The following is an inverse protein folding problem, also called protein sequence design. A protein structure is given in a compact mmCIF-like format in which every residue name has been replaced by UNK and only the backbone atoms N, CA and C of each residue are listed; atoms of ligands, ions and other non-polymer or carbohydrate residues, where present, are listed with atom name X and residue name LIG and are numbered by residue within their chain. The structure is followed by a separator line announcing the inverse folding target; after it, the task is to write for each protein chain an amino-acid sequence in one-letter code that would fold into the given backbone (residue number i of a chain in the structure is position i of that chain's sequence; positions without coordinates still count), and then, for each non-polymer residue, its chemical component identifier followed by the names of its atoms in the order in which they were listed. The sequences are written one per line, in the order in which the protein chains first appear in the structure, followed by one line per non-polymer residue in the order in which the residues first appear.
data_IF_339193808671
#
_entry.id   IF_339193808671
#
_cell.length_a   1.000
_cell.length_b   1.000
_cell.length_c   1.000
_cell.angle_alpha   90.00
_cell.angle_beta   90.00
_cell.angle_gamma   90.00
#
_symmetry.space_group_name_H-M   'P 1'
#
loop_
_entity.id
_entity.type
_entity.pdbx_description
1 polymer ?
#
# COMPACT_ATOMS: atom_id res chain seq x y z
N UNK A 1 45.77 -162.04 29.62
CA UNK A 1 46.24 -160.90 29.46
C UNK A 1 47.23 -160.70 28.16
N UNK A 2 46.11 -159.98 27.29
CA UNK A 2 46.51 -160.18 25.41
C UNK A 2 46.97 -159.46 25.07
N UNK A 3 47.93 -159.56 23.92
CA UNK A 3 48.83 -158.70 23.47
C UNK A 3 48.07 -157.54 22.62
N UNK A 4 46.29 -157.98 22.29
CA UNK A 4 45.62 -157.40 21.13
C UNK A 4 44.98 -156.77 21.79
N UNK A 5 44.90 -156.25 23.24
CA UNK A 5 44.49 -155.10 24.26
C UNK A 5 45.34 -153.54 24.24
N UNK A 6 46.65 -153.80 23.64
CA UNK A 6 47.86 -152.60 23.70
C UNK A 6 47.92 -152.74 22.32
N UNK A 7 47.38 -153.05 21.29
CA UNK A 7 47.52 -152.84 19.78
C UNK A 7 46.09 -152.10 19.66
N UNK A 8 45.31 -152.31 20.17
CA UNK A 8 43.82 -151.48 19.82
C UNK A 8 43.78 -149.96 20.60
N UNK A 9 44.69 -149.89 21.54
CA UNK A 9 45.61 -148.32 22.97
C UNK A 9 46.05 -147.65 21.94
N UNK A 10 46.72 -148.12 21.60
CA UNK A 10 47.62 -148.05 20.45
C UNK A 10 47.13 -147.13 18.70
N UNK A 11 46.42 -148.04 18.29
CA UNK A 11 45.86 -147.21 17.17
C UNK A 11 44.68 -146.28 17.63
N UNK A 12 44.21 -146.13 18.89
CA UNK A 12 42.95 -145.45 19.22
C UNK A 12 44.33 -144.29 19.75
N UNK A 13 45.29 -144.63 20.29
CA UNK A 13 46.09 -143.09 20.75
C UNK A 13 46.52 -142.78 19.59
N UNK A 14 47.05 -143.06 18.45
CA UNK A 14 47.30 -142.43 16.90
C UNK A 14 45.92 -142.27 16.13
N UNK A 15 44.42 -142.50 16.34
CA UNK A 15 43.67 -142.01 15.78
C UNK A 15 43.28 -140.75 16.83
N UNK A 16 43.41 -140.62 18.23
CA UNK A 16 43.46 -139.33 19.14
C UNK A 16 44.18 -138.34 18.30
N UNK A 17 45.58 -138.50 18.32
CA UNK A 17 46.86 -137.82 18.24
C UNK A 17 46.50 -137.33 16.42
N UNK A 18 46.16 -137.73 15.53
CA UNK A 18 46.01 -137.34 14.32
C UNK A 18 44.52 -136.57 14.44
N UNK A 19 43.75 -136.73 15.09
CA UNK A 19 42.10 -135.68 15.24
C UNK A 19 42.93 -134.39 15.90
N UNK A 20 43.72 -134.55 16.82
CA UNK A 20 44.35 -133.76 17.99
C UNK A 20 45.27 -132.34 16.79
N UNK A 21 45.54 -133.09 16.06
CA UNK A 21 46.89 -132.46 15.31
C UNK A 21 45.64 -132.07 14.00
N UNK A 22 44.91 -132.09 13.95
CA UNK A 22 43.81 -131.95 12.65
C UNK A 22 43.22 -130.64 13.10
N UNK A 23 42.63 -131.03 14.39
CA UNK A 23 42.33 -129.81 15.25
C UNK A 23 42.91 -128.76 15.57
N UNK A 24 44.56 -128.95 15.60
CA UNK A 24 45.53 -128.26 16.11
C UNK A 24 45.23 -127.12 15.11
N UNK A 25 45.39 -128.12 13.86
CA UNK A 25 46.02 -127.18 12.55
C UNK A 25 44.66 -126.19 12.43
N UNK A 26 43.49 -126.43 12.22
CA UNK A 26 42.11 -125.89 12.31
C UNK A 26 42.23 -124.55 12.59
N UNK A 27 42.54 -124.88 14.01
CA UNK A 27 42.42 -123.90 15.28
C UNK A 27 43.56 -122.57 15.09
N UNK A 28 44.90 -123.45 14.52
CA UNK A 28 45.83 -122.56 14.19
C UNK A 28 45.64 -121.51 12.40
N UNK A 29 44.64 -122.53 11.75
CA UNK A 29 43.96 -121.43 10.51
C UNK A 29 42.97 -120.29 10.82
N UNK A 30 42.02 -120.84 11.92
CA UNK A 30 40.84 -119.56 12.26
C UNK A 30 41.65 -118.57 13.13
N UNK A 31 42.87 -119.05 14.10
CA UNK A 31 43.35 -117.67 14.71
C UNK A 31 44.08 -117.31 13.98
N UNK A 32 44.62 -117.55 12.71
CA UNK A 32 45.04 -116.48 11.20
C UNK A 32 44.31 -115.77 10.79
N UNK A 33 43.11 -116.62 10.45
CA UNK A 33 42.38 -115.52 9.94
C UNK A 33 41.40 -114.88 11.11
N UNK A 34 41.28 -114.83 12.28
CA UNK A 34 40.88 -114.05 13.37
C UNK A 34 41.66 -112.81 13.46
N UNK A 35 43.00 -113.55 13.30
CA UNK A 35 44.31 -112.08 13.56
C UNK A 35 44.30 -111.05 12.37
N UNK A 36 44.04 -111.95 11.37
CA UNK A 36 44.23 -111.10 10.00
C UNK A 36 42.56 -110.14 10.08
N UNK A 37 41.62 -111.09 10.09
CA UNK A 37 40.08 -109.81 10.45
C UNK A 37 40.46 -108.65 11.31
N UNK A 38 41.00 -109.10 12.59
CA UNK A 38 41.27 -107.77 13.71
C UNK A 38 42.18 -106.98 13.55
N UNK A 39 43.11 -107.16 12.21
CA UNK A 39 44.30 -106.17 11.72
C UNK A 39 43.49 -105.63 10.97
N UNK A 40 42.70 -105.79 9.93
CA UNK A 40 41.96 -104.86 9.10
C UNK A 40 40.94 -104.36 9.74
N UNK A 41 39.95 -104.97 10.96
CA UNK A 41 39.04 -103.68 11.72
C UNK A 41 40.20 -103.12 12.56
N UNK A 42 41.63 -102.77 13.31
CA UNK A 42 41.82 -102.09 13.68
C UNK A 42 41.99 -100.63 13.18
N UNK A 43 43.17 -101.47 11.61
CA UNK A 43 43.08 -100.15 10.25
C UNK A 43 42.01 -99.35 10.03
N UNK A 44 40.86 -99.69 9.56
CA UNK A 44 39.25 -99.84 9.19
C UNK A 44 39.45 -98.23 10.34
N UNK A 45 39.14 -99.12 11.75
CA UNK A 45 38.98 -98.15 13.17
C UNK A 45 39.71 -96.53 13.08
N UNK A 46 40.53 -97.16 12.74
CA UNK A 46 41.71 -95.96 12.89
C UNK A 46 42.09 -94.87 11.72
N UNK A 47 41.73 -95.21 10.66
CA UNK A 47 41.03 -94.48 9.48
C UNK A 47 39.27 -93.85 10.06
N UNK A 48 38.64 -94.35 10.43
CA UNK A 48 37.13 -93.85 10.98
C UNK A 48 37.48 -92.73 12.00
N UNK A 49 38.49 -93.17 13.01
CA UNK A 49 38.94 -92.22 13.99
C UNK A 49 39.62 -90.67 13.74
N UNK A 50 40.53 -91.11 12.08
CA UNK A 50 41.10 -89.53 11.65
C UNK A 50 40.26 -88.76 10.92
N UNK A 51 39.26 -89.27 10.20
CA UNK A 51 38.41 -89.11 9.41
C UNK A 51 37.55 -88.22 10.60
N UNK A 52 36.84 -88.72 11.74
CA UNK A 52 36.04 -87.87 12.54
C UNK A 52 36.58 -86.95 13.13
N UNK A 53 38.21 -86.90 13.72
CA UNK A 53 38.76 -85.94 14.32
C UNK A 53 39.53 -84.66 13.14
N UNK A 54 39.24 -85.14 11.97
CA UNK A 54 39.19 -83.81 10.85
C UNK A 54 38.18 -83.47 10.57
N UNK A 55 36.94 -83.99 10.51
CA UNK A 55 35.68 -83.18 10.55
C UNK A 55 35.17 -82.51 11.80
N UNK A 56 35.86 -83.12 13.42
CA UNK A 56 35.24 -82.42 13.90
C UNK A 56 36.24 -81.28 14.66
N UNK A 57 37.72 -81.40 13.53
CA UNK A 57 38.43 -79.85 13.58
C UNK A 57 37.80 -78.91 12.71
N UNK A 58 37.25 -79.10 11.55
CA UNK A 58 36.86 -78.68 10.32
C UNK A 58 35.38 -77.99 11.20
N UNK A 59 34.47 -78.71 11.59
CA UNK A 59 33.44 -78.05 11.92
C UNK A 59 33.11 -77.27 13.38
N UNK A 60 34.67 -77.12 14.07
CA UNK A 60 35.16 -76.58 14.82
C UNK A 60 35.62 -75.29 14.67
N UNK A 61 36.58 -75.10 13.54
CA UNK A 61 36.55 -74.05 12.85
C UNK A 61 35.69 -73.31 12.41
N UNK A 62 34.51 -73.93 11.58
CA UNK A 62 33.58 -73.10 11.07
C UNK A 62 32.55 -72.80 11.70
N UNK A 63 32.41 -73.44 12.94
CA UNK A 63 31.91 -72.39 14.33
C UNK A 63 32.12 -71.91 14.79
N UNK A 64 33.61 -71.46 15.22
CA UNK A 64 34.42 -70.32 15.85
C UNK A 64 34.35 -69.19 14.61
N UNK A 65 34.31 -69.21 13.11
CA UNK A 65 34.23 -68.47 12.25
C UNK A 65 32.96 -67.74 12.21
N UNK A 66 31.58 -68.30 12.17
CA UNK A 66 30.17 -68.03 12.33
C UNK A 66 30.52 -67.57 13.55
N UNK A 67 30.75 -67.68 14.92
CA UNK A 67 30.84 -67.13 15.95
C UNK A 67 31.32 -65.90 16.05
N UNK A 68 32.40 -65.63 14.89
CA UNK A 68 32.98 -64.33 15.03
C UNK A 68 32.38 -63.50 13.54
N UNK A 69 31.57 -63.89 12.77
CA UNK A 69 31.21 -63.42 11.77
C UNK A 69 29.66 -62.56 12.59
N UNK A 70 28.84 -63.44 13.20
CA UNK A 70 27.76 -63.06 14.06
C UNK A 70 28.07 -62.35 15.11
N UNK A 71 28.90 -61.79 15.77
CA UNK A 71 29.18 -61.38 16.85
C UNK A 71 29.69 -59.89 16.04
N UNK A 72 30.15 -59.74 14.83
CA UNK A 72 30.63 -58.43 13.95
C UNK A 72 29.19 -58.25 13.45
N UNK A 73 28.60 -59.14 13.11
CA UNK A 73 26.96 -58.45 12.19
C UNK A 73 26.07 -57.64 13.57
N UNK A 74 25.87 -58.09 14.81
CA UNK A 74 25.15 -57.61 16.11
C UNK A 74 25.72 -56.41 16.12
N UNK A 75 27.26 -56.24 16.11
CA UNK A 75 28.03 -54.80 16.46
C UNK A 75 27.15 -53.94 15.35
N UNK A 76 27.21 -54.26 14.13
CA UNK A 76 27.45 -53.41 13.31
C UNK A 76 25.72 -52.94 13.40
N UNK A 77 24.70 -53.74 13.16
CA UNK A 77 23.48 -53.88 13.11
C UNK A 77 23.72 -52.45 15.08
N UNK A 78 23.97 -52.56 15.93
CA UNK A 78 24.30 -51.97 17.23
C UNK A 78 24.19 -50.73 16.67
N UNK A 79 25.49 -50.63 15.71
CA UNK A 79 25.94 -48.89 15.77
C UNK A 79 25.41 -48.50 14.44
N UNK A 80 24.52 -49.13 13.67
CA UNK A 80 23.49 -48.62 12.91
C UNK A 80 22.21 -48.14 13.34
N UNK A 81 21.59 -49.15 14.70
CA UNK A 81 20.58 -48.59 15.38
C UNK A 81 20.90 -47.80 16.23
N UNK A 82 21.97 -47.59 16.31
CA UNK A 82 21.74 -46.27 17.47
C UNK A 82 22.22 -45.04 16.56
N UNK A 83 23.12 -44.76 15.54
CA UNK A 83 22.96 -44.06 14.43
C UNK A 83 21.69 -43.39 13.67
N UNK A 84 20.79 -44.47 13.49
CA UNK A 84 19.00 -43.77 12.82
C UNK A 84 18.69 -43.48 14.39
N UNK A 85 18.73 -43.98 15.70
CA UNK A 85 18.17 -43.38 16.88
C UNK A 85 18.67 -41.78 17.03
N UNK A 86 19.84 -41.51 16.69
CA UNK A 86 20.27 -40.14 16.56
C UNK A 86 20.11 -38.98 15.74
N UNK A 87 19.91 -39.92 14.57
CA UNK A 87 19.65 -39.26 13.00
C UNK A 87 18.09 -38.40 13.72
N UNK A 88 17.41 -39.38 13.98
CA UNK A 88 15.37 -39.56 13.76
C UNK A 88 14.85 -38.74 15.59
N UNK A 89 16.15 -38.27 16.63
CA UNK A 89 15.36 -37.26 17.61
C UNK A 89 16.22 -35.98 17.05
N UNK A 90 17.33 -35.72 16.31
CA UNK A 90 17.82 -34.73 15.97
C UNK A 90 16.61 -33.96 14.99
N UNK A 91 16.46 -34.90 13.85
CA UNK A 91 15.07 -34.48 13.03
C UNK A 91 14.08 -34.20 13.63
N UNK A 92 13.30 -34.86 14.43
CA UNK A 92 12.10 -34.48 15.26
C UNK A 92 12.49 -33.16 16.03
N UNK A 93 13.80 -32.86 16.63
CA UNK A 93 13.83 -31.67 17.26
C UNK A 93 13.96 -30.71 16.26
N UNK A 94 14.62 -30.80 15.34
CA UNK A 94 14.37 -29.36 14.26
C UNK A 94 12.80 -29.38 13.80
N UNK A 95 12.07 -30.50 13.95
CA UNK A 95 10.60 -30.54 12.90
C UNK A 95 9.73 -29.92 13.49
N UNK A 96 10.16 -30.10 15.09
CA UNK A 96 9.74 -29.43 16.25
C UNK A 96 9.65 -27.51 15.92
N UNK A 97 11.11 -27.36 15.84
CA UNK A 97 11.49 -25.83 16.13
C UNK A 97 11.06 -25.27 14.52
N UNK A 98 10.96 -25.72 13.93
CA UNK A 98 10.33 -25.72 12.50
C UNK A 98 8.89 -24.96 12.34
N UNK A 99 8.64 -26.00 13.18
CA UNK A 99 7.00 -25.68 13.41
C UNK A 99 6.65 -24.93 14.78
N UNK A 100 7.11 -24.55 15.44
CA UNK A 100 7.59 -23.46 16.22
C UNK A 100 7.56 -21.80 15.72
N UNK A 101 8.99 -21.91 14.72
CA UNK A 101 8.99 -20.96 13.67
C UNK A 101 7.83 -20.31 12.68
N UNK A 102 7.24 -21.52 12.02
CA UNK A 102 5.96 -21.10 11.51
C UNK A 102 4.98 -20.73 11.41
N UNK A 103 4.39 -21.23 13.32
CA UNK A 103 3.28 -20.73 14.09
C UNK A 103 3.74 -19.01 14.15
N UNK A 104 5.27 -19.14 15.09
CA UNK A 104 5.14 -17.56 15.15
C UNK A 104 5.62 -16.19 14.00
N UNK A 105 5.66 -17.03 13.01
CA UNK A 105 5.80 -16.49 11.44
C UNK A 105 4.29 -15.55 11.34
N UNK A 106 3.01 -17.07 11.08
CA UNK A 106 2.09 -16.69 10.99
C UNK A 106 0.88 -15.80 11.49
N UNK A 107 1.50 -15.99 13.10
CA UNK A 107 0.92 -14.94 13.74
C UNK A 107 1.39 -13.63 13.62
N UNK A 108 2.89 -13.09 13.80
CA UNK A 108 3.29 -11.94 12.81
C UNK A 108 2.50 -11.86 11.49
N UNK A 109 2.40 -12.55 10.72
CA UNK A 109 1.86 -12.07 9.44
C UNK A 109 0.54 -11.53 9.57
N UNK A 110 -0.64 -12.27 10.48
CA UNK A 110 -1.59 -11.54 11.35
C UNK A 110 -1.76 -10.44 11.85
N UNK A 111 -0.86 -10.47 12.21
CA UNK A 111 -0.69 -9.06 13.95
C UNK A 111 -0.28 -8.12 12.51
N UNK A 112 0.28 -7.94 11.67
CA UNK A 112 0.81 -6.81 10.45
C UNK A 112 -0.22 -6.54 9.55
N UNK A 113 -1.26 -7.92 9.52
CA UNK A 113 -2.26 -7.56 8.92
C UNK A 113 -3.07 -6.64 9.18
N UNK A 114 -3.36 -6.39 10.73
CA UNK A 114 -4.25 -6.35 11.47
C UNK A 114 -3.82 -4.61 11.90
N UNK A 115 -2.29 -4.37 11.99
CA UNK A 115 -2.10 -3.35 12.12
C UNK A 115 -2.26 -2.42 10.63
N UNK A 116 -2.09 -3.03 9.09
CA UNK A 116 -2.13 -2.60 8.18
C UNK A 116 -3.86 -2.10 7.75
N UNK A 117 -4.76 -2.81 8.56
CA UNK A 117 -6.07 -2.31 8.29
C UNK A 117 -6.48 -1.49 9.45
N UNK A 118 -6.49 -1.02 10.40
CA UNK A 118 -6.51 -0.43 11.31
C UNK A 118 -5.98 1.64 11.01
N UNK A 119 -4.28 1.38 10.28
CA UNK A 119 -3.71 2.26 9.63
C UNK A 119 -4.38 3.16 8.74
N UNK A 120 -5.10 2.08 7.74
CA UNK A 120 -5.98 2.24 6.59
C UNK A 120 -7.11 2.93 6.92
N UNK A 121 -8.09 2.78 8.08
CA UNK A 121 -8.86 3.11 8.73
C UNK A 121 -8.63 4.71 9.15
N UNK A 122 -7.57 4.53 10.20
CA UNK A 122 -6.89 5.90 10.78
C UNK A 122 -6.31 7.10 9.44
N UNK A 123 -6.09 6.45 8.50
CA UNK A 123 -5.67 7.36 7.43
C UNK A 123 -6.47 8.08 6.61
N UNK A 124 -7.92 7.09 6.14
CA UNK A 124 -9.18 7.35 5.60
C UNK A 124 -10.16 8.14 6.67
N UNK A 125 -10.30 7.84 8.01
CA UNK A 125 -10.77 9.21 8.79
C UNK A 125 -10.28 10.29 9.15
N UNK A 126 -8.83 10.80 9.04
CA UNK A 126 -8.17 11.89 8.87
C UNK A 126 -8.70 12.50 7.91
N UNK A 127 -8.32 12.21 6.69
CA UNK A 127 -8.72 12.61 5.24
C UNK A 127 -10.12 13.20 5.16
N UNK A 128 -10.77 11.97 5.70
CA UNK A 128 -12.16 12.83 5.73
C UNK A 128 -12.28 14.51 6.38
N UNK A 129 -11.64 14.16 7.71
CA UNK A 129 -11.86 15.29 8.67
C UNK A 129 -11.06 16.63 8.27
N UNK A 130 -10.03 16.60 7.49
CA UNK A 130 -9.45 17.43 6.71
C UNK A 130 -10.33 17.82 5.37
N UNK A 131 -10.68 17.33 4.66
CA UNK A 131 -11.54 17.39 3.77
C UNK A 131 -12.81 18.22 3.97
N UNK A 132 -13.67 17.88 5.10
CA UNK A 132 -14.52 18.44 5.46
C UNK A 132 -14.66 20.09 6.52
N UNK A 133 -13.27 19.79 7.03
CA UNK A 133 -12.56 21.26 7.52
C UNK A 133 -12.32 22.03 6.63
N UNK A 134 -11.75 21.83 5.09
CA UNK A 134 -11.54 22.64 4.01
C UNK A 134 -12.66 23.25 3.83
N UNK A 135 -13.57 21.99 3.48
CA UNK A 135 -15.00 22.54 2.78
C UNK A 135 -15.77 23.58 3.81
N UNK A 136 -15.50 23.54 4.76
CA UNK A 136 -16.46 24.83 5.62
C UNK A 136 -15.33 25.73 5.91
N UNK A 137 -13.98 25.80 5.68
CA UNK A 137 -13.40 26.75 5.30
C UNK A 137 -13.66 27.65 4.02
N UNK A 138 -13.62 27.04 3.10
CA UNK A 138 -14.24 27.72 2.02
C UNK A 138 -15.32 27.86 1.91
N UNK A 139 -16.54 27.54 2.22
CA UNK A 139 -17.99 27.94 2.26
C UNK A 139 -17.83 29.37 2.95
N UNK A 140 -17.27 29.27 3.92
CA UNK A 140 -17.06 30.40 5.01
C UNK A 140 -16.13 31.44 4.35
N UNK A 141 -15.18 31.48 3.38
CA UNK A 141 -14.49 32.48 2.79
C UNK A 141 -15.44 32.71 1.53
N UNK A 142 -16.50 32.08 0.79
CA UNK A 142 -17.39 32.17 -0.11
C UNK A 142 -18.32 33.39 0.21
N UNK A 143 -19.35 32.62 1.81
CA UNK A 143 -20.19 34.07 2.17
C UNK A 143 -19.49 35.30 2.63
N UNK A 144 -18.45 35.32 3.02
CA UNK A 144 -17.22 36.69 3.36
C UNK A 144 -17.27 37.62 1.79
N UNK A 145 -17.14 36.66 1.00
CA UNK A 145 -16.72 37.30 -0.44
C UNK A 145 -18.16 37.96 -0.96
N UNK A 146 -19.25 36.94 -1.33
CA UNK A 146 -20.82 37.20 -1.25
C UNK A 146 -21.55 38.28 -0.12
N UNK A 147 -21.04 38.38 0.61
CA UNK A 147 -21.44 39.87 1.15
C UNK A 147 -20.46 40.90 1.49
N UNK A 148 -18.98 40.60 0.94
CA UNK A 148 -18.40 42.23 0.21
C UNK A 148 -19.06 42.45 -1.33
N UNK A 149 -19.43 41.42 -2.06
CA UNK A 149 -19.65 41.98 -3.30
C UNK A 149 -20.55 42.44 -2.94
N UNK A 150 -22.25 42.13 -2.50
CA UNK A 150 -23.18 42.89 -2.01
C UNK A 150 -23.01 44.31 -1.16
N UNK A 151 -22.38 44.69 -0.37
CA UNK A 151 -22.12 45.90 0.34
C UNK A 151 -21.60 46.79 -0.84
N UNK A 152 -20.59 46.42 -1.59
CA UNK A 152 -19.73 47.22 -2.85
C UNK A 152 -20.98 47.12 -3.97
N UNK A 153 -21.85 46.63 -4.27
CA UNK A 153 -22.98 46.53 -5.34
C UNK A 153 -24.12 47.80 -4.22
N UNK A 154 -24.21 47.79 -3.49
CA UNK A 154 -25.39 48.96 -2.44
C UNK A 154 -24.60 49.98 -2.36
N UNK A 155 -23.47 49.65 -2.54
CA UNK A 155 -22.60 51.24 -1.93
C UNK A 155 -22.44 52.09 -3.70
N UNK A 156 -22.59 51.42 -4.38
CA UNK A 156 -22.50 51.47 -6.21
C UNK A 156 -23.95 52.54 -6.09
N UNK A 157 -24.55 51.50 -5.61
CA UNK A 157 -26.83 51.87 -6.14
C UNK A 157 -26.35 53.35 -5.49
N UNK A 158 -26.27 53.26 -4.03
CA UNK A 158 -26.38 54.84 -3.39
C UNK A 158 -25.52 55.93 -4.26
N UNK A 159 -24.36 55.74 -4.54
CA UNK A 159 -23.80 57.11 -5.05
C UNK A 159 -24.22 57.22 -6.75
N UNK A 160 -24.58 55.97 -7.43
CA UNK A 160 -25.41 56.73 -8.70
C UNK A 160 -26.99 57.04 -8.24
N UNK A 161 -27.51 56.95 -7.49
CA UNK A 161 -28.34 57.48 -7.19
C UNK A 161 -28.32 59.29 -6.62
N UNK A 162 -27.33 59.32 -5.86
CA UNK A 162 -26.52 60.97 -5.76
C UNK A 162 -26.22 61.41 -6.82
N UNK A 163 -25.37 60.82 -7.83
CA UNK A 163 -25.09 61.21 -9.08
C UNK A 163 -26.47 61.86 -9.99
N UNK A 164 -27.46 61.08 -10.06
CA UNK A 164 -28.67 61.38 -9.97
C UNK A 164 -29.55 62.41 -10.17
N UNK A 165 -29.24 62.55 -8.59
CA UNK A 165 -30.18 63.86 -8.24
C UNK A 165 -29.32 64.91 -8.08
N UNK A 166 -27.98 65.27 -8.20
CA UNK A 166 -27.14 65.99 -8.30
C UNK A 166 -27.18 66.29 -9.92
N UNK A 167 -27.43 65.89 -10.77
CA UNK A 167 -27.26 65.98 -12.28
C UNK A 167 -29.12 66.85 -12.36
N UNK A 168 -30.19 66.22 -11.70
CA UNK A 168 -31.40 66.89 -11.89
C UNK A 168 -31.32 68.16 -10.99
N UNK A 169 -30.65 68.53 -10.41
CA UNK A 169 -30.59 69.78 -9.28
C UNK A 169 -29.71 70.85 -10.37
N UNK A 170 -28.38 70.11 -11.52
CA UNK A 170 -28.28 71.40 -11.87
C UNK A 170 -28.86 71.46 -13.07
N UNK A 171 -29.53 70.83 -13.85
CA UNK A 171 -30.30 70.87 -14.75
C UNK A 171 -31.76 71.93 -14.67
N UNK A 172 -32.21 71.86 -13.39
CA UNK A 172 -33.15 72.77 -12.82
C UNK A 172 -32.14 74.37 -12.50
N UNK A 173 -30.99 74.16 -12.22
CA UNK A 173 -30.17 75.78 -11.44
C UNK A 173 -29.96 76.18 -13.07
N UNK A 174 -29.51 75.71 -13.94
CA UNK A 174 -29.31 76.16 -15.49
C UNK A 174 -30.90 76.85 -16.48
N UNK A 175 -31.76 76.12 -16.25
CA UNK A 175 -32.99 76.25 -16.74
C UNK A 175 -33.32 77.61 -15.46
N UNK A 176 -32.93 77.57 -14.38
CA UNK A 176 -33.52 78.90 -13.76
C UNK A 176 -32.81 80.19 -13.71
N UNK A 177 -31.50 79.34 -14.33
CA UNK A 177 -30.10 80.91 -15.02
C UNK A 177 -30.79 81.51 -15.77
N UNK A 178 -31.07 80.83 -16.88
CA UNK A 178 -31.48 80.87 -18.11
C UNK A 178 -32.78 81.72 -18.36
N UNK A 179 -33.42 81.68 -17.53
CA UNK A 179 -34.74 81.95 -17.25
C UNK A 179 -34.90 84.22 -16.70
N UNK A 180 -33.62 84.01 -15.49
CA UNK A 180 -33.41 85.09 -14.92
C UNK A 180 -32.79 85.98 -15.45
N UNK A 181 -31.62 85.53 -16.65
CA UNK A 181 -30.68 86.29 -17.49
C UNK A 181 -32.07 86.81 -18.41
N UNK A 182 -32.53 86.25 -18.79
CA UNK A 182 -33.95 86.84 -19.80
C UNK A 182 -34.53 87.64 -18.94
N UNK A 183 -35.20 87.21 -18.01
CA UNK A 183 -35.55 88.67 -17.47
C UNK A 183 -34.39 89.79 -16.88
N UNK A 184 -33.15 89.76 -16.93
CA UNK A 184 -32.49 90.76 -16.63
C UNK A 184 -32.51 91.17 -18.13
N UNK A 185 -32.01 91.03 -19.18
CA UNK A 185 -31.91 91.51 -20.11
C UNK A 185 -33.65 92.34 -20.11
N UNK A 186 -34.34 91.94 -20.53
CA UNK A 186 -36.17 92.69 -20.55
C UNK A 186 -35.86 93.91 -19.72
N UNK A 187 -35.22 93.66 -18.38
CA UNK A 187 -35.38 94.49 -17.38
C UNK A 187 -34.40 96.26 -17.95
N UNK A 188 -33.70 95.50 -17.95
CA UNK A 188 -32.69 96.50 -18.64
C UNK A 188 -32.39 97.34 -19.80
N UNK A 189 -33.33 96.41 -21.08
CA UNK A 189 -34.58 97.14 -22.51
C UNK A 189 -35.10 98.14 -21.91
N UNK A 190 -36.23 97.91 -20.75
CA UNK A 190 -37.31 98.80 -20.34
C UNK A 190 -36.61 99.94 -19.48
N UNK A 191 -35.40 99.82 -18.78
CA UNK A 191 -34.61 100.90 -18.35
C UNK A 191 -34.31 101.48 -19.12
N UNK A 192 -33.19 101.30 -20.28
CA UNK A 192 -33.12 102.08 -21.46
C UNK A 192 -33.58 102.78 -22.12
N UNK A 193 -35.40 102.27 -22.67
CA UNK A 193 -36.07 103.18 -22.79
C UNK A 193 -36.92 103.77 -21.73
N UNK A 194 -36.80 104.00 -21.14
CA UNK A 194 -37.61 104.69 -19.90
C UNK A 194 -36.62 105.40 -19.76
N UNK A 195 -35.22 105.65 -19.47
CA UNK A 195 -34.46 106.63 -19.72
C UNK A 195 -34.19 107.51 -20.92
N UNK A 196 -33.96 106.98 -22.40
CA UNK A 196 -34.47 107.99 -23.23
C UNK A 196 -35.86 108.66 -23.11
N UNK A 197 -36.88 108.71 -22.66
CA UNK A 197 -37.96 108.62 -22.20
C UNK A 197 -37.71 109.87 -21.43
N UNK A 198 -37.74 109.51 -20.33
CA UNK A 198 -36.98 110.69 -19.37
C UNK A 198 -36.29 111.73 -19.54
N UNK A 199 -35.21 111.32 -20.38
CA UNK A 199 -34.11 112.85 -21.37
C UNK A 199 -34.88 113.28 -21.79
N UNK A 200 -36.15 112.55 -22.81
CA UNK A 200 -36.67 113.68 -24.02
C UNK A 200 -37.57 114.51 -23.22
N UNK A 201 -38.61 113.85 -21.65
CA UNK A 201 -39.17 114.95 -21.46
C UNK A 201 -38.54 116.08 -20.62
N UNK A 202 -36.97 115.95 -19.82
CA UNK A 202 -36.43 116.68 -19.72
C UNK A 202 -35.99 117.83 -20.22
N UNK A 203 -35.72 117.32 -21.43
CA UNK A 203 -35.59 118.60 -22.54
C UNK A 203 -36.86 118.94 -23.10
N UNK A 204 -37.82 118.51 -23.11
CA UNK A 204 -39.10 119.21 -23.78
C UNK A 204 -39.84 120.02 -22.60
N UNK A 205 -39.05 119.57 -20.93
CA UNK A 205 -39.25 120.56 -20.20
C UNK A 205 -38.74 121.69 -19.73
N UNK A 206 -37.32 121.59 -19.93
CA UNK A 206 -36.66 122.85 -20.01
C UNK A 206 -36.88 123.54 -21.19
N UNK A 207 -37.12 123.28 -22.43
CA UNK A 207 -37.61 124.26 -23.11
C UNK A 207 -38.84 124.64 -23.20
N UNK A 208 -39.92 124.23 -22.35
CA UNK A 208 -40.67 124.68 -22.20
C UNK A 208 -40.18 126.16 -20.92
N UNK A 209 -39.68 126.00 -19.80
CA UNK A 209 -38.79 126.94 -18.45
C UNK A 209 -37.94 127.89 -19.10
N UNK A 210 -37.62 127.44 -20.39
CA UNK A 210 -36.99 128.54 -21.24
C UNK A 210 -37.21 129.55 -22.22
N UNK A 211 -38.87 129.10 -22.76
CA UNK A 211 -39.70 129.95 -23.36
C UNK A 211 -39.77 131.08 -22.79
N UNK A 212 -39.14 132.48 -23.34
CA UNK A 212 -39.60 133.74 -23.89
C UNK A 212 -40.52 134.30 -25.21
N UNK A 213 -41.24 135.36 -24.91
CA UNK A 213 -41.80 136.39 -25.60
C UNK A 213 -40.48 136.34 -27.04
N UNK A 214 -40.91 135.94 -28.14
CA UNK A 214 -40.07 136.13 -29.17
C UNK A 214 -40.36 138.06 -29.40
N UNK A 215 -38.87 138.49 -30.19
CA UNK A 215 -39.53 140.20 -30.39
C UNK A 215 -40.13 139.81 -31.85
N UNK A 216 -40.97 140.49 -32.08
CA UNK A 216 -41.64 140.88 -33.64
C UNK A 216 -40.64 141.10 -34.91
N UNK A 217 -39.33 141.97 -34.43
CA UNK A 217 -38.71 141.97 -35.56
C UNK A 217 -37.49 140.27 -35.64
N UNK A 218 -37.92 139.76 -34.67
CA UNK A 218 -36.73 138.43 -35.14
C UNK A 218 -37.33 137.15 -35.86
N UNK A 219 -38.79 137.33 -36.30
CA UNK A 219 -40.07 136.09 -36.85
C UNK A 219 -40.58 137.00 -38.19
N UNK A 220 -40.03 136.52 -39.20
CA UNK A 220 -40.72 137.24 -40.58
C UNK A 220 -41.26 136.25 -40.94
N UNK A 221 -41.55 134.87 -40.11
CA UNK A 221 -42.93 134.18 -40.70
C UNK A 221 -43.38 133.37 -39.95
N UNK A 222 -44.63 132.24 -39.66
CA UNK A 222 -45.65 131.89 -38.94
C UNK A 222 -44.47 130.99 -38.77
N UNK A 223 -44.33 130.59 -37.65
CA UNK A 223 -43.18 129.19 -37.07
C UNK A 223 -43.77 127.87 -37.19
N UNK A 224 -44.94 128.18 -37.19
CA UNK A 224 -45.82 126.30 -37.47
C UNK A 224 -46.26 126.37 -38.92
N UNK A 225 -46.78 127.50 -39.84
CA UNK A 225 -47.05 126.88 -41.15
C UNK A 225 -46.22 127.48 -42.31
N UNK A 226 -44.69 128.22 -42.06
CA UNK A 226 -43.91 128.87 -42.57
C UNK A 226 -44.82 130.31 -43.13
N UNK A 227 -45.49 130.36 -43.18
CA UNK A 227 -46.28 131.35 -44.14
C UNK A 227 -45.48 132.41 -43.61
N UNK A 228 -44.87 133.63 -44.59
CA UNK A 228 -44.61 134.61 -44.21
C UNK A 228 -45.59 135.89 -43.59
N UNK A 229 -45.30 136.60 -42.74
CA UNK A 229 -46.20 137.65 -42.04
C UNK A 229 -45.64 138.81 -43.13
N UNK A 230 -47.24 139.93 -43.15
CA UNK A 230 -47.46 140.81 -44.26
C UNK A 230 -48.05 141.76 -43.71
N UNK A 231 -49.02 143.27 -44.37
CA UNK A 231 -49.71 143.71 -43.95
C UNK A 231 -51.33 143.23 -43.81
N UNK A 232 -51.83 142.02 -44.87
CA UNK A 232 -52.57 141.55 -44.77
C UNK A 232 -52.85 139.77 -43.49
N UNK A 233 -51.43 139.77 -43.06
CA UNK A 233 -51.15 138.54 -42.12
C UNK A 233 -50.06 139.03 -41.10
N UNK A 234 -50.84 139.56 -39.87
CA UNK A 234 -49.83 140.05 -38.68
C UNK A 234 -49.15 138.93 -38.13
N UNK A 235 -48.03 139.32 -37.35
CA UNK A 235 -46.98 138.35 -36.33
C UNK A 235 -48.07 137.99 -35.39
#
# INVERSE_FOLDING_TARGET
MDVSNLQETKQLLISQKLELQSQLSEKETDISKITAELEETKEVAKKVQNMLREETAALQNKVSTEMKARTEVERLKEEIEQRNNLQMSALNSNLSTLREELIQSENRSKELEANIDNLKGEIHENRSKELEANIDNLKGEIHVLEASIQNSQDERRALLERCLKSENEVEKLQTKTSEMRLKLEDSQAAMHELGRENQSLQIAQTKTMSRQWVKDEDVDNCMACQKAFSISVRK
#
